data_IF_955180575234
#
_entry.id   IF_955180575234
#
_cell.length_a   1.000
_cell.length_b   1.000
_cell.length_c   1.000
_cell.angle_alpha   90.00
_cell.angle_beta   90.00
_cell.angle_gamma   90.00
#
_symmetry.space_group_name_H-M   'P 1'
#
loop_
_entity.id
_entity.type
_entity.pdbx_description
1 polymer ?
#
# COMPACT_ATOMS: atom_id res chain seq x y z
N UNK A 1 -28.57 -11.06 -3.77
CA UNK A 1 -27.37 -10.05 -3.59
C UNK A 1 -27.46 -9.24 -5.01
N UNK A 2 -27.29 -8.14 -4.78
CA UNK A 2 -26.98 -7.64 -6.42
C UNK A 2 -25.74 -7.49 -6.53
N UNK A 3 -25.57 -8.06 -7.70
CA UNK A 3 -24.46 -8.54 -8.70
C UNK A 3 -23.84 -7.32 -8.54
N UNK A 4 -22.19 -7.37 -8.17
CA UNK A 4 -21.20 -6.51 -8.21
C UNK A 4 -20.99 -6.00 -9.76
N UNK A 5 -20.90 -4.34 -9.96
CA UNK A 5 -20.51 -4.07 -10.92
C UNK A 5 -19.06 -4.55 -11.23
N UNK A 6 -18.39 -5.14 -12.38
CA UNK A 6 -16.92 -5.71 -12.66
C UNK A 6 -16.11 -4.22 -12.34
N UNK A 7 -14.73 -4.95 -12.38
CA UNK A 7 -13.92 -3.56 -12.23
C UNK A 7 -13.51 -3.23 -13.24
N UNK A 8 -13.13 -2.24 -13.92
CA UNK A 8 -12.98 -2.38 -15.37
C UNK A 8 -11.35 -2.39 -15.58
N UNK A 9 -11.50 -3.60 -16.65
CA UNK A 9 -9.98 -4.00 -17.31
C UNK A 9 -8.53 -3.38 -17.31
N UNK A 10 -8.20 -3.49 -16.78
CA UNK A 10 -6.45 -2.50 -17.21
C UNK A 10 -5.80 -3.37 -18.49
N UNK A 11 -5.80 -3.06 -19.48
CA UNK A 11 -5.13 -3.83 -20.59
C UNK A 11 -3.57 -3.56 -20.94
N UNK A 12 -3.24 -2.45 -20.65
CA UNK A 12 -1.84 -1.63 -21.14
C UNK A 12 -0.72 -1.81 -20.28
N UNK A 13 0.63 -1.44 -20.59
CA UNK A 13 1.38 -1.57 -19.92
C UNK A 13 1.80 -1.17 -18.19
N UNK A 14 1.92 -1.75 -17.49
CA UNK A 14 2.97 -1.22 -16.74
C UNK A 14 4.05 -0.53 -16.55
N UNK A 15 4.48 0.59 -15.88
CA UNK A 15 5.24 1.70 -16.65
C UNK A 15 6.71 0.95 -15.84
N UNK A 16 7.83 0.97 -16.31
CA UNK A 16 9.24 1.09 -15.29
C UNK A 16 10.19 2.15 -15.04
N UNK A 17 10.13 2.50 -15.74
CA UNK A 17 10.54 3.85 -15.66
C UNK A 17 10.14 5.30 -14.98
N UNK A 18 10.76 6.05 -14.23
CA UNK A 18 9.96 7.14 -13.47
C UNK A 18 8.80 6.25 -12.30
N UNK A 19 9.23 4.84 -12.26
CA UNK A 19 8.27 4.56 -11.42
C UNK A 19 8.71 4.01 -9.94
N UNK A 20 7.66 3.88 -8.71
CA UNK A 20 8.55 3.72 -7.42
C UNK A 20 7.03 2.57 -7.10
N UNK A 21 7.87 1.74 -5.91
CA UNK A 21 6.67 0.94 -5.93
C UNK A 21 6.76 0.87 -4.71
N UNK A 22 4.96 1.48 -3.87
CA UNK A 22 4.79 2.16 -2.88
C UNK A 22 4.25 0.77 -1.87
N UNK A 23 4.50 0.42 -1.16
CA UNK A 23 4.21 -0.70 -0.04
C UNK A 23 3.35 -0.14 1.33
N UNK A 24 2.23 0.21 1.50
CA UNK A 24 1.24 0.61 2.41
C UNK A 24 1.02 -0.43 3.37
N UNK A 25 1.37 0.24 4.88
CA UNK A 25 1.24 -0.12 6.16
C UNK A 25 1.44 -1.78 6.26
N UNK A 26 2.41 -2.48 5.35
CA UNK A 26 2.64 -3.41 5.78
C UNK A 26 3.34 -4.32 7.50
N UNK A 27 2.90 -3.78 8.11
CA UNK A 27 3.08 -4.05 9.56
C UNK A 27 2.62 -4.96 10.69
N UNK A 28 3.27 -5.25 11.67
CA UNK A 28 2.74 -6.58 12.51
C UNK A 28 1.24 -6.21 12.85
N UNK A 29 1.14 -4.87 13.54
CA UNK A 29 -0.39 -4.84 13.68
C UNK A 29 -1.35 -4.85 13.06
N UNK A 30 -1.42 -5.05 11.53
CA UNK A 30 -2.09 -5.24 10.80
C UNK A 30 -2.30 -6.87 10.31
N UNK A 31 -1.31 -7.81 10.67
CA UNK A 31 -0.83 -8.80 10.35
C UNK A 31 -1.28 -9.71 11.84
N UNK A 32 -1.24 -9.17 12.74
CA UNK A 32 -0.65 -10.11 13.79
C UNK A 32 -2.62 -9.84 15.26
N UNK A 33 -2.89 -11.30 15.15
CA UNK A 33 -4.38 -11.24 16.24
C UNK A 33 -3.54 -10.70 17.63
N UNK A 34 -2.60 -11.10 18.02
CA UNK A 34 -2.13 -10.49 19.38
C UNK A 34 -1.59 -9.08 19.57
N UNK A 35 -2.30 -8.38 18.73
CA UNK A 35 -1.54 -6.93 18.89
C UNK A 35 -2.42 -5.68 18.79
N UNK A 36 -2.48 -4.73 19.61
CA UNK A 36 -3.76 -4.01 19.80
C UNK A 36 -4.68 -3.94 18.78
N UNK A 37 -4.33 -3.96 17.35
CA UNK A 37 -6.17 -3.58 16.70
C UNK A 37 -6.47 -6.13 16.58
N UNK A 38 -5.70 -6.79 17.03
CA UNK A 38 -5.87 -7.95 16.83
C UNK A 38 -6.88 -8.12 18.43
N UNK A 39 -6.14 -7.65 19.60
CA UNK A 39 -6.78 -7.80 20.75
C UNK A 39 -8.26 -6.86 20.81
N UNK A 40 -8.55 -5.78 19.97
CA UNK A 40 -9.23 -4.93 19.80
C UNK A 40 -11.01 -5.62 19.28
N UNK A 41 -10.79 -6.89 18.85
CA UNK A 41 -11.63 -8.10 18.24
C UNK A 41 -11.51 -8.25 16.56
N UNK A 42 -10.54 -7.40 15.98
CA UNK A 42 -10.61 -7.57 14.93
C UNK A 42 -9.62 -8.89 14.50
N UNK A 43 -10.44 -9.37 13.18
CA UNK A 43 -9.65 -10.23 12.61
C UNK A 43 -8.61 -10.30 11.36
N UNK A 44 -7.54 -10.37 11.85
CA UNK A 44 -6.28 -10.13 11.09
C UNK A 44 -6.38 -11.00 9.17
N UNK A 45 -6.93 -12.11 9.77
CA UNK A 45 -6.21 -13.04 8.88
C UNK A 45 -6.95 -12.98 7.22
N UNK A 46 -7.24 -11.85 6.97
CA UNK A 46 -7.74 -11.59 5.57
C UNK A 46 -6.51 -10.51 4.86
N UNK A 47 -6.67 -9.78 6.25
CA UNK A 47 -5.44 -8.90 5.70
C UNK A 47 -3.81 -9.62 4.84
N UNK A 48 -3.71 -10.51 6.03
CA UNK A 48 -2.08 -11.76 5.81
C UNK A 48 -2.70 -12.28 4.20
N UNK A 49 -3.40 -11.93 3.41
CA UNK A 49 -3.49 -12.75 2.56
C UNK A 49 -2.90 -11.22 0.81
N UNK A 50 -2.62 -10.42 1.31
CA UNK A 50 -1.56 -9.61 0.51
C UNK A 50 -0.27 -9.56 0.99
N UNK A 51 0.47 -10.65 1.96
CA UNK A 51 1.62 -10.85 2.10
C UNK A 51 2.39 -11.46 0.96
N UNK A 52 1.87 -12.36 -0.07
CA UNK A 52 2.90 -13.13 -0.72
C UNK A 52 2.79 -12.20 -2.15
N UNK A 53 1.84 -11.43 -2.38
CA UNK A 53 1.92 -10.45 -3.18
C UNK A 53 2.37 -9.14 -3.28
N UNK A 54 2.27 -9.11 -2.12
CA UNK A 54 3.50 -7.15 -1.61
C UNK A 54 5.37 -8.50 -1.94
N UNK A 55 5.37 -9.66 -1.58
CA UNK A 55 6.94 -9.59 -1.17
C UNK A 55 7.35 -10.18 -3.06
N UNK A 56 6.29 -10.73 -3.73
CA UNK A 56 6.48 -10.91 -5.02
C UNK A 56 7.15 -9.56 -5.40
N UNK A 57 6.03 -8.40 -5.22
CA UNK A 57 6.41 -7.37 -6.30
C UNK A 57 7.29 -6.33 -5.73
N UNK A 58 8.10 -6.45 -4.30
CA UNK A 58 8.92 -5.85 -3.63
C UNK A 58 10.13 -6.18 -4.29
N UNK A 59 10.73 -7.56 -4.28
CA UNK A 59 11.55 -8.83 -5.32
C UNK A 59 11.24 -8.53 -6.55
N UNK A 60 10.56 -8.31 -7.40
CA UNK A 60 10.68 -8.09 -8.99
C UNK A 60 10.68 -6.10 -8.76
N UNK A 61 10.48 -5.64 -8.01
CA UNK A 61 11.08 -3.96 -8.09
C UNK A 61 12.61 -4.30 -7.98
N UNK A 62 13.07 -5.06 -6.67
CA UNK A 62 14.44 -4.65 -6.76
C UNK A 62 15.05 -5.12 -7.28
N UNK A 63 14.93 -5.92 -8.05
CA UNK A 63 15.16 -6.93 -9.31
C UNK A 63 15.59 -6.58 -10.84
N UNK A 64 14.61 -5.22 -11.01
CA UNK A 64 14.30 -4.37 -12.22
C UNK A 64 15.02 -3.13 -11.85
N UNK A 65 15.32 -2.77 -10.77
CA UNK A 65 16.15 -1.52 -10.36
C UNK A 65 15.03 -0.32 -10.24
N UNK A 66 13.86 -0.78 -9.66
CA UNK A 66 13.00 0.57 -9.35
C UNK A 66 12.95 0.17 -7.94
N UNK A 67 12.88 1.57 -7.57
CA UNK A 67 13.05 1.82 -5.86
C UNK A 67 11.63 1.32 -5.44
N UNK A 68 12.12 1.06 -4.25
CA UNK A 68 10.74 0.54 -3.33
C UNK A 68 10.75 1.90 -2.05
N UNK A 69 9.40 1.87 -1.56
CA UNK A 69 9.21 2.51 -0.45
C UNK A 69 8.22 2.38 0.39
N UNK A 70 8.45 2.27 1.66
CA UNK A 70 7.37 1.66 2.57
C UNK A 70 6.65 2.95 3.32
N UNK A 71 5.61 2.43 3.36
CA UNK A 71 4.44 3.67 4.70
C UNK A 71 4.40 2.32 5.83
N UNK A 72 4.89 3.03 7.09
CA UNK A 72 3.70 3.04 8.63
C UNK A 72 3.07 3.95 9.25
N UNK A 73 1.64 2.97 9.64
CA UNK A 73 0.61 3.97 10.38
C UNK A 73 1.63 4.22 11.80
N UNK A 74 1.82 5.41 12.17
CA UNK A 74 2.69 5.61 13.27
C UNK A 74 1.72 6.85 13.90
N UNK A 75 1.24 6.62 15.25
CA UNK A 75 1.07 7.95 15.95
C UNK A 75 2.37 8.42 16.63
N UNK A 76 2.41 9.51 16.60
CA UNK A 76 3.78 10.72 17.54
C UNK A 76 3.59 10.17 19.14
N UNK A 77 4.52 9.97 19.85
CA UNK A 77 5.01 9.97 21.58
C UNK A 77 3.84 10.79 22.26
N UNK A 78 2.92 9.68 22.65
CA UNK A 78 1.84 10.53 23.89
C UNK A 78 0.29 10.17 23.16
N UNK A 79 0.33 9.93 21.47
CA UNK A 79 -0.77 9.79 20.94
C UNK A 79 -1.50 11.16 20.58
N UNK A 80 -0.59 12.16 20.77
CA UNK A 80 -0.64 13.50 20.23
C UNK A 80 -1.41 14.17 18.93
N UNK A 81 -1.05 13.48 17.98
CA UNK A 81 -1.54 13.50 16.40
C UNK A 81 -2.74 12.37 16.46
N UNK A 82 -3.21 11.86 17.53
CA UNK A 82 -4.56 10.73 17.08
C UNK A 82 -5.53 11.19 16.66
N UNK A 83 -5.94 12.51 16.76
CA UNK A 83 -6.83 13.43 16.48
C UNK A 83 -8.73 12.88 16.06
N UNK A 84 -9.36 13.27 15.32
CA UNK A 84 -10.20 12.86 14.64
C UNK A 84 -11.03 12.03 13.76
N UNK A 85 -10.07 11.33 13.83
CA UNK A 85 -10.16 9.98 12.33
C UNK A 85 -10.02 8.51 13.48
N UNK A 86 -11.15 8.36 14.13
CA UNK A 86 -11.21 7.23 15.10
C UNK A 86 -11.03 5.63 14.64
N UNK A 87 -11.54 5.50 13.55
CA UNK A 87 -12.30 4.38 12.92
C UNK A 87 -12.80 3.07 14.44
N UNK A 88 -12.48 2.17 14.63
CA UNK A 88 -12.98 1.07 15.50
C UNK A 88 -12.46 1.16 16.60
N UNK A 89 -13.02 1.28 18.24
CA UNK A 89 -12.68 1.26 19.06
C UNK A 89 -11.70 1.92 19.47
N UNK A 90 -11.80 3.49 19.41
CA UNK A 90 -10.97 4.50 19.52
C UNK A 90 -9.99 5.14 20.92
N UNK A 91 -10.83 4.66 21.89
CA UNK A 91 -10.78 4.82 23.78
C UNK A 91 -9.86 3.68 23.66
N UNK A 92 -9.94 2.07 23.23
CA UNK A 92 -9.19 1.25 23.40
C UNK A 92 -8.10 1.12 22.58
N UNK A 93 -7.72 1.87 21.91
CA UNK A 93 -6.47 2.06 20.82
C UNK A 93 -5.62 3.37 21.63
N UNK A 94 -6.35 4.30 22.26
CA UNK A 94 -5.96 5.35 22.89
C UNK A 94 -4.90 4.61 24.21
N UNK A 95 -5.67 3.63 24.94
CA UNK A 95 -5.40 3.34 26.65
C UNK A 95 -3.81 1.96 26.07
N UNK A 96 -4.26 1.26 24.65
CA UNK A 96 -3.33 0.65 24.52
C UNK A 96 -1.87 0.99 23.50
N UNK A 97 -1.76 2.43 23.63
CA UNK A 97 -0.80 2.66 22.85
C UNK A 97 -1.04 2.20 21.10
N UNK A 98 -2.13 2.02 20.59
CA UNK A 98 -1.94 1.22 19.51
C UNK A 98 -1.41 1.93 18.39
N UNK A 99 -0.74 1.26 17.35
CA UNK A 99 0.27 2.57 16.39
C UNK A 99 1.14 3.17 17.10
N UNK A 100 1.22 3.19 18.30
CA UNK A 100 2.03 4.49 19.01
C UNK A 100 3.28 3.91 18.88
N UNK A 101 4.18 5.18 18.55
CA UNK A 101 5.46 5.14 17.79
C UNK A 101 6.89 4.91 19.52
N UNK A 102 7.44 3.75 18.77
CA UNK A 102 8.25 2.97 19.93
C UNK A 102 7.86 1.90 20.05
N UNK A 103 6.93 1.28 19.72
CA UNK A 103 5.95 -0.28 19.96
C UNK A 103 6.55 -1.09 18.88
N UNK A 104 6.56 -2.41 19.31
CA UNK A 104 6.83 -3.24 18.22
C UNK A 104 5.89 -3.42 16.96
N UNK A 105 4.86 -3.67 17.19
CA UNK A 105 3.39 -3.63 16.04
C UNK A 105 3.63 -2.62 15.09
N UNK A 106 4.59 -1.15 15.21
CA UNK A 106 4.41 -0.27 14.02
C UNK A 106 5.71 -1.12 13.01
N UNK A 107 6.10 -1.72 13.38
CA UNK A 107 7.60 -2.56 12.68
C UNK A 107 6.80 -3.18 11.51
N UNK A 108 7.59 -3.14 10.34
CA UNK A 108 7.06 -3.73 8.70
C UNK A 108 7.18 -5.17 8.97
N UNK A 109 6.56 -5.84 8.39
CA UNK A 109 7.03 -7.52 8.90
C UNK A 109 8.49 -7.58 7.66
N UNK A 110 8.64 -9.40 8.73
CA UNK A 110 10.12 -9.19 8.17
C UNK A 110 9.94 -9.75 6.92
N UNK A 111 9.25 -10.41 6.53
CA UNK A 111 8.78 -10.97 5.17
C UNK A 111 9.31 -10.38 3.89
N UNK A 112 9.00 -9.12 3.77
CA UNK A 112 9.71 -7.84 3.05
C UNK A 112 10.67 -7.66 2.99
N UNK A 113 11.72 -7.94 4.03
CA UNK A 113 13.59 -7.91 3.87
C UNK A 113 13.45 -6.28 3.55
N UNK A 114 13.37 -5.52 4.29
CA UNK A 114 13.47 -3.60 3.90
C UNK A 114 14.59 -3.77 4.44
N UNK A 115 15.33 -2.76 3.74
CA UNK A 115 17.19 -2.49 3.24
C UNK A 115 17.18 -1.38 4.26
N UNK A 116 18.05 -0.99 4.83
CA UNK A 116 18.90 0.16 4.98
C UNK A 116 18.53 1.17 4.27
N UNK A 117 19.01 1.03 3.07
CA UNK A 117 18.57 2.11 1.71
C UNK A 117 17.29 2.64 1.53
N UNK A 118 16.64 1.76 1.78
CA UNK A 118 14.91 1.97 1.25
C UNK A 118 14.21 3.07 2.10
N UNK A 119 13.37 3.70 1.41
CA UNK A 119 12.76 4.66 2.05
C UNK A 119 11.60 4.12 2.74
N UNK A 120 11.40 4.56 4.25
CA UNK A 120 10.45 4.26 5.11
C UNK A 120 9.66 5.84 5.25
N UNK A 121 8.46 5.98 5.14
CA UNK A 121 7.80 7.13 5.15
C UNK A 121 6.36 6.92 6.58
N UNK A 122 6.74 7.39 7.47
CA UNK A 122 5.88 7.23 8.75
C UNK A 122 4.98 8.24 8.42
N UNK A 123 3.25 7.81 8.86
CA UNK A 123 2.43 8.95 8.86
C UNK A 123 1.11 8.37 9.81
N UNK A 124 0.41 9.69 10.17
CA UNK A 124 -0.74 9.57 11.21
C UNK A 124 -2.19 9.54 10.62
N UNK A 125 -2.34 9.49 9.40
CA UNK A 125 -3.09 9.35 8.28
C UNK A 125 -3.25 8.56 7.04
N UNK A 126 -4.58 7.92 6.99
CA UNK A 126 -4.60 7.39 5.77
C UNK A 126 -3.97 7.34 4.52
N UNK A 127 -4.03 8.11 3.89
CA UNK A 127 -3.19 8.67 3.23
C UNK A 127 -1.83 8.74 3.14
N UNK A 128 -0.91 8.24 2.50
CA UNK A 128 0.68 8.60 2.48
C UNK A 128 1.34 9.51 2.07
N UNK A 129 0.45 11.10 1.66
CA UNK A 129 0.90 12.08 1.41
C UNK A 129 0.72 13.16 2.08
N UNK A 130 -0.59 12.75 3.05
CA UNK A 130 -1.54 13.82 4.09
C UNK A 130 -0.01 13.86 4.99
N UNK A 131 0.49 15.27 5.53
CA UNK A 131 1.55 15.25 6.66
C UNK A 131 2.88 14.67 6.27
N UNK A 132 2.77 13.97 5.36
CA UNK A 132 4.80 13.56 5.12
C UNK A 132 5.50 14.08 4.19
N UNK A 133 6.92 13.64 4.08
CA UNK A 133 8.00 13.45 2.89
C UNK A 133 7.56 12.98 2.06
N UNK A 134 6.37 12.37 1.66
CA UNK A 134 6.36 11.63 0.53
C UNK A 134 6.69 11.91 -0.52
N UNK A 135 6.13 13.21 -1.00
CA UNK A 135 5.76 13.97 -2.33
C UNK A 135 7.34 14.61 -2.55
N UNK A 136 7.97 15.30 -1.65
CA UNK A 136 9.17 15.62 -1.36
C UNK A 136 10.54 14.50 -2.48
N UNK A 137 9.89 13.16 -1.37
CA UNK A 137 10.83 12.06 -1.65
C UNK A 137 10.41 11.48 -3.31
N UNK A 138 9.35 11.73 -3.70
CA UNK A 138 8.96 11.19 -5.32
C UNK A 138 9.83 12.14 -6.38
N UNK A 139 9.13 13.67 -5.64
CA UNK A 139 10.02 14.72 -6.46
C UNK A 139 11.33 14.43 -7.08
N UNK A 140 12.24 14.92 -5.80
CA UNK A 140 13.62 14.02 -5.78
C UNK A 140 14.02 12.64 -6.47
N UNK A 141 13.38 12.16 -6.39
CA UNK A 141 13.64 11.00 -6.98
C UNK A 141 13.05 10.49 -8.65
N UNK A 142 12.63 12.09 -9.18
CA UNK A 142 11.72 11.92 -10.78
C UNK A 142 11.05 11.31 -10.89
N UNK A 143 9.96 10.63 -9.42
CA UNK A 143 8.76 9.34 -10.02
C UNK A 143 7.67 10.44 -10.08
N UNK A 144 7.30 9.47 -11.56
CA UNK A 144 5.99 10.12 -11.80
C UNK A 144 4.62 8.70 -11.93
N UNK A 145 5.10 8.05 -11.52
CA UNK A 145 4.33 6.45 -11.58
C UNK A 145 4.59 5.77 -10.24
N UNK A 146 3.68 5.60 -9.36
CA UNK A 146 3.61 4.41 -8.56
C UNK A 146 2.43 3.32 -8.85
N UNK A 147 2.90 2.38 -8.24
CA UNK A 147 2.88 0.81 -8.44
C UNK A 147 2.38 0.44 -6.80
N UNK A 148 1.56 0.60 -6.45
CA UNK A 148 0.57 0.84 -5.08
C UNK A 148 0.43 -0.57 -4.45
N UNK A 149 0.56 -1.48 -3.49
CA UNK A 149 0.05 -2.31 -2.37
C UNK A 149 0.00 -2.45 -1.10
N UNK A 150 -0.18 -3.22 -0.99
CA UNK A 150 -0.80 -3.17 0.86
C UNK A 150 -1.64 -3.12 1.34
N UNK A 151 -2.32 -2.78 2.70
CA UNK A 151 -3.43 -2.60 3.43
C UNK A 151 -3.71 -1.58 4.07
N UNK A 152 -5.24 -1.08 4.46
CA UNK A 152 -6.08 -1.98 3.75
C UNK A 152 -6.37 -1.22 2.48
N UNK A 153 -6.99 -1.89 1.86
CA UNK A 153 -7.70 -1.29 0.32
C UNK A 153 -8.54 -0.21 0.33
N UNK A 154 -9.59 -0.31 1.03
CA UNK A 154 -10.27 0.92 1.10
C UNK A 154 -9.69 1.73 2.06
N UNK A 155 -8.92 1.96 3.18
CA UNK A 155 -8.72 2.78 3.44
C UNK A 155 -7.80 3.71 3.19
N UNK A 156 -6.21 3.13 3.50
CA UNK A 156 -5.07 3.85 3.35
C UNK A 156 -4.19 3.40 2.00
N UNK A 157 -4.80 2.15 1.49
CA UNK A 157 -4.37 1.93 -0.19
C UNK A 157 -5.36 3.00 -0.79
N UNK A 158 -6.41 2.73 -1.31
CA UNK A 158 -7.25 3.98 -1.94
C UNK A 158 -6.89 5.22 -1.70
N UNK A 159 -7.33 5.55 -0.39
CA UNK A 159 -6.75 7.45 -0.05
C UNK A 159 -5.59 7.91 -0.68
N UNK A 160 -4.55 6.88 -0.47
CA UNK A 160 -3.10 6.90 -1.41
C UNK A 160 -3.42 7.09 -2.86
N UNK A 161 -4.05 5.98 -3.31
CA UNK A 161 -4.16 6.16 -4.70
C UNK A 161 -5.25 7.37 -5.28
N UNK A 162 -6.23 7.53 -4.53
CA UNK A 162 -6.80 8.87 -5.13
C UNK A 162 -5.92 10.37 -4.86
N UNK A 163 -5.63 10.18 -3.44
CA UNK A 163 -4.18 11.16 -3.80
C UNK A 163 -3.34 11.45 -4.77
N UNK A 164 -2.47 10.09 -5.18
CA UNK A 164 -1.77 10.39 -6.09
C UNK A 164 -2.68 10.81 -7.61
N UNK A 165 -3.45 10.35 -8.14
CA UNK A 165 -4.14 10.39 -9.25
C UNK A 165 -4.33 12.10 -9.35
N UNK A 166 -4.69 12.27 -7.98
CA UNK A 166 -5.33 14.15 -7.80
C UNK A 166 -3.66 15.04 -8.30
N UNK A 167 -2.50 14.44 -8.13
CA UNK A 167 -1.18 14.73 -8.13
C UNK A 167 -0.58 14.77 -9.38
N UNK A 168 -1.38 14.03 -10.52
CA UNK A 168 -0.74 13.56 -11.45
C UNK A 168 0.04 12.50 -12.09
N UNK A 169 0.43 11.67 -10.84
CA UNK A 169 1.02 10.36 -10.52
C UNK A 169 0.14 9.53 -11.67
N UNK A 170 1.08 8.96 -12.43
CA UNK A 170 0.58 7.67 -12.76
C UNK A 170 0.15 6.48 -11.72
N UNK A 171 -1.46 5.97 -11.42
CA UNK A 171 -1.48 5.37 -10.32
C UNK A 171 -1.50 3.85 -10.96
N UNK A 172 -1.21 2.72 -10.33
CA UNK A 172 -1.55 1.32 -10.58
C UNK A 172 -1.39 0.76 -9.29
N UNK A 173 -2.62 0.01 -8.77
CA UNK A 173 -2.87 -0.60 -7.73
C UNK A 173 -3.24 -1.96 -8.31
N UNK A 174 -2.19 -2.73 -7.48
CA UNK A 174 -1.93 -4.49 -7.65
C UNK A 174 -2.82 -4.91 -7.03
N UNK A 175 -3.79 -5.46 -7.50
CA UNK A 175 -5.24 -5.80 -6.70
C UNK A 175 -5.06 -7.61 -6.13
N UNK A 176 -3.67 -8.41 -6.90
CA UNK A 176 -3.40 -9.30 -6.28
C UNK A 176 -2.15 -9.13 -4.74
N UNK A 177 -1.90 -8.03 -4.52
CA UNK A 177 -1.02 -7.92 -3.65
C UNK A 177 -1.73 -6.83 -2.66
N UNK A 178 -2.91 -6.62 -2.71
CA UNK A 178 -3.84 -5.43 -1.50
C UNK A 178 -4.81 -6.64 -1.00
N UNK A 179 -4.73 -5.96 0.45
CA UNK A 179 -5.86 -6.69 1.30
C UNK A 179 -7.24 -6.18 2.08
N UNK A 180 -8.34 -6.31 2.19
CA UNK A 180 -9.26 -6.00 3.13
C UNK A 180 -9.67 -6.78 3.74
N UNK A 181 -10.37 -6.72 5.17
CA UNK A 181 -11.18 -7.33 6.06
C UNK A 181 -12.20 -7.94 5.66
N UNK A 182 -13.48 -7.26 4.23
CA UNK A 182 -14.78 -7.64 3.70
C UNK A 182 -14.05 -7.70 2.15
N UNK A 183 -14.71 -8.77 1.78
CA UNK A 183 -14.60 -8.35 0.33
C UNK A 183 -15.60 -7.75 -0.71
N UNK A 184 -16.49 -7.10 -0.37
CA UNK A 184 -17.32 -5.95 -0.82
C UNK A 184 -16.46 -4.56 -0.54
N UNK A 185 -15.75 -4.36 0.84
CA UNK A 185 -15.20 -3.24 0.45
C UNK A 185 -13.63 -3.40 -0.25
N UNK A 186 -13.11 -4.55 -0.32
CA UNK A 186 -12.34 -4.37 -1.18
C UNK A 186 -12.53 -4.17 -2.65
N UNK A 187 -13.48 -4.76 -2.84
CA UNK A 187 -14.01 -5.01 -4.41
C UNK A 187 -14.41 -3.17 -4.87
N UNK A 188 -15.19 -2.84 -3.56
CA UNK A 188 -15.86 -0.67 -4.13
C UNK A 188 -14.92 -0.21 -4.10
N UNK A 189 -13.75 -0.63 -3.45
CA UNK A 189 -12.28 0.67 -3.04
C UNK A 189 -11.95 -0.03 -4.47
N UNK A 190 -11.09 -1.18 -5.32
CA UNK A 190 -10.59 -1.20 -6.49
C UNK A 190 -11.50 -0.86 -7.33
N UNK A 191 -12.81 -1.06 -8.14
CA UNK A 191 -14.02 -0.23 -8.28
C UNK A 191 -13.35 1.32 -8.54
N UNK A 192 -13.61 2.08 -7.42
CA UNK A 192 -13.72 3.20 -7.46
C UNK A 192 -12.03 3.78 -7.55
N UNK A 193 -11.00 3.11 -7.63
CA UNK A 193 -9.43 3.62 -8.54
C UNK A 193 -9.98 3.23 -9.84
N UNK A 194 -10.17 2.42 -10.15
CA UNK A 194 -10.33 2.08 -11.87
C UNK A 194 -10.66 2.91 -12.70
N UNK A 195 -11.86 3.59 -11.61
CA UNK A 195 -12.89 4.14 -12.45
C UNK A 195 -12.90 5.76 -12.77
N UNK A 196 -11.82 6.43 -11.70
CA UNK A 196 -11.50 7.77 -11.48
C UNK A 196 -10.05 7.83 -11.34
N UNK A 197 -9.48 7.28 -10.33
CA UNK A 197 -8.13 7.68 -9.86
C UNK A 197 -6.67 6.75 -10.05
N UNK A 198 -6.98 6.01 -11.25
CA UNK A 198 -6.05 4.97 -11.65
C UNK A 198 -5.90 3.88 -12.52
N UNK A 199 -5.04 2.70 -12.55
CA UNK A 199 -5.67 1.46 -13.01
C UNK A 199 -5.47 0.25 -11.96
N UNK A 200 -6.38 -0.72 -11.46
CA UNK A 200 -5.92 -1.82 -11.14
C UNK A 200 -5.62 -3.20 -12.36
N UNK A 201 -4.35 -3.24 -11.67
CA UNK A 201 -3.56 -4.07 -12.32
C UNK A 201 -3.38 -5.65 -12.22
N UNK A 202 -2.68 -6.42 -12.61
CA UNK A 202 -2.62 -7.92 -11.77
C UNK A 202 -0.64 -7.83 -11.76
N UNK A 203 -0.36 -8.41 -10.49
CA UNK A 203 1.25 -8.73 -10.40
C UNK A 203 1.27 -9.36 -11.40
N UNK A 204 0.70 -10.08 -12.59
CA UNK A 204 1.56 -10.88 -13.54
C UNK A 204 1.30 -10.11 -14.53
N UNK A 205 0.89 -8.68 -14.54
CA UNK A 205 0.80 -8.01 -15.81
C UNK A 205 2.10 -7.01 -15.64
N UNK A 206 2.58 -6.56 -14.36
CA UNK A 206 3.64 -5.86 -13.99
C UNK A 206 4.79 -7.32 -14.24
N UNK A 207 5.04 -8.44 -13.84
CA UNK A 207 6.09 -8.91 -14.58
C UNK A 207 6.21 -9.02 -16.20
N UNK A 208 5.20 -9.31 -17.14
CA UNK A 208 5.21 -9.13 -18.51
C UNK A 208 5.89 -7.77 -18.70
N UNK A 209 5.21 -6.68 -18.20
CA UNK A 209 5.80 -5.63 -19.09
C UNK A 209 7.28 -5.34 -18.27
N UNK A 210 7.75 -5.52 -17.05
CA UNK A 210 9.19 -5.02 -16.56
C UNK A 210 9.73 -6.50 -17.47
N UNK A 211 9.53 -7.36 -17.73
CA UNK A 211 10.60 -8.64 -18.26
C UNK A 211 11.16 -7.91 -19.78
N UNK A 212 12.65 -8.05 -19.64
CA UNK A 212 13.48 -7.56 -20.71
C UNK A 212 12.95 -8.12 -22.02
N UNK A 213 12.82 -7.13 -22.90
CA UNK A 213 12.56 -7.22 -24.24
C UNK A 213 13.66 -7.74 -24.75
N UNK A 214 13.63 -8.75 -25.27
CA UNK A 214 14.57 -9.61 -25.96
C UNK A 214 15.53 -8.84 -26.92
N UNK A 215 16.40 -8.62 -26.82
CA UNK A 215 17.41 -7.41 -27.85
C UNK A 215 16.84 -8.24 -29.46
N UNK A 216 16.26 -7.46 -29.91
CA UNK A 216 15.79 -7.43 -31.46
C UNK A 216 16.84 -7.83 -32.03
N UNK A 217 17.51 -8.94 -32.84
CA UNK A 217 18.67 -9.06 -33.26
C UNK A 217 18.45 -7.53 -34.88
N UNK A 218 19.39 -6.99 -34.50
CA UNK A 218 19.53 -5.80 -35.17
C UNK A 218 20.33 -6.68 -36.87
N UNK A 219 19.15 -7.38 -37.61
CA UNK A 219 19.16 -7.14 -39.26
C UNK A 219 20.05 -6.55 -39.92
#
# INVERSE_FOLDING_TARGET
MAELHPILPFNGDVPKHDTAVLVIDMQRAFMSDTDSLGRSGLDMSPLRAAIPGCVKLVNLARASGVPVIFTRYVYMPGMVDFGALHGVAPEARLASNSLGFGTEEIELIPELGVRPDEVVIDKSRPSAFYGTRLEPVLTGMGIRNLIICGVTTNICVETTARDAGQRDYGTYVIKDAVAEFLPERNHYALFGIAWMFGHVAELAQVERSWAAVPASKAG
#
